data_IF_138528061784
#
_entry.id   IF_138528061784
#
_cell.length_a   1.000
_cell.length_b   1.000
_cell.length_c   1.000
_cell.angle_alpha   90.00
_cell.angle_beta   90.00
_cell.angle_gamma   90.00
#
_symmetry.space_group_name_H-M   'P 1'
#
loop_
_entity.id
_entity.type
_entity.pdbx_description
1 polymer ?
#
# COMPACT_ATOMS: atom_id res chain seq x y z
N UNK A 1 54.71 48.34 -15.78
CA UNK A 1 53.66 47.80 -16.70
C UNK A 1 53.56 46.67 -16.84
N UNK A 2 54.66 46.11 -17.36
CA UNK A 2 54.76 44.64 -17.25
C UNK A 2 54.91 43.83 -16.58
N UNK A 3 55.03 43.76 -14.90
CA UNK A 3 55.42 43.14 -13.99
C UNK A 3 54.30 42.81 -13.05
N UNK A 4 52.98 44.27 -13.48
CA UNK A 4 51.30 43.98 -13.46
C UNK A 4 50.64 42.91 -13.90
N UNK A 5 51.15 42.37 -15.60
CA UNK A 5 50.70 41.86 -16.20
C UNK A 5 51.18 40.58 -15.92
N UNK A 6 52.28 39.74 -15.43
CA UNK A 6 53.08 38.94 -15.40
C UNK A 6 52.48 38.26 -14.05
N UNK A 7 52.36 39.01 -12.73
CA UNK A 7 51.29 39.09 -11.55
C UNK A 7 49.86 38.51 -11.62
N UNK A 8 49.50 39.30 -12.65
CA UNK A 8 48.06 38.41 -13.00
C UNK A 8 47.72 37.38 -13.51
N UNK A 9 48.65 36.87 -14.54
CA UNK A 9 48.45 36.10 -15.73
C UNK A 9 49.44 34.70 -14.45
N UNK A 10 50.14 34.77 -13.76
CA UNK A 10 50.37 34.31 -12.38
C UNK A 10 48.85 33.67 -11.72
N UNK A 11 48.52 34.72 -11.25
CA UNK A 11 47.18 34.46 -9.78
C UNK A 11 45.86 33.25 -10.71
N UNK A 12 46.03 33.94 -12.12
CA UNK A 12 44.88 33.18 -12.74
C UNK A 12 44.98 31.38 -13.28
N UNK A 13 46.46 31.52 -13.19
CA UNK A 13 46.94 30.07 -13.36
C UNK A 13 46.85 29.60 -12.00
N UNK A 14 47.02 30.14 -10.52
CA UNK A 14 47.07 29.49 -9.24
C UNK A 14 45.48 29.39 -9.03
N UNK A 15 44.60 30.25 -9.45
CA UNK A 15 43.09 30.00 -9.30
C UNK A 15 42.33 28.52 -10.04
N UNK A 16 43.03 28.26 -11.42
CA UNK A 16 42.89 27.59 -12.27
C UNK A 16 43.22 26.23 -11.40
N UNK A 17 44.14 26.44 -10.98
CA UNK A 17 44.79 25.05 -10.31
C UNK A 17 44.22 24.80 -8.78
N UNK A 18 43.96 25.66 -8.19
CA UNK A 18 42.98 25.42 -6.81
C UNK A 18 41.26 25.25 -7.40
N UNK A 19 41.16 25.72 -7.85
CA UNK A 19 39.05 25.04 -8.69
C UNK A 19 39.24 23.93 -9.43
N UNK A 20 40.51 23.18 -9.92
CA UNK A 20 41.04 21.38 -10.39
C UNK A 20 40.90 20.80 -9.42
N UNK A 21 41.73 21.00 -8.61
CA UNK A 21 42.02 20.56 -6.76
C UNK A 21 40.85 20.12 -6.75
N UNK A 22 40.46 21.32 -6.00
CA UNK A 22 38.61 21.22 -5.25
C UNK A 22 37.74 20.49 -6.39
N UNK A 23 37.67 20.08 -7.40
CA UNK A 23 36.75 19.71 -8.32
C UNK A 23 37.33 17.83 -7.98
N UNK A 24 38.60 17.63 -8.28
CA UNK A 24 39.16 16.36 -7.94
C UNK A 24 38.82 15.94 -6.81
N UNK A 25 39.30 16.70 -5.71
CA UNK A 25 38.79 16.06 -4.42
C UNK A 25 37.71 15.70 -4.02
N UNK A 26 36.83 16.97 -4.72
CA UNK A 26 35.17 16.27 -4.60
C UNK A 26 34.63 15.06 -5.34
N UNK A 27 35.10 14.91 -6.28
CA UNK A 27 35.50 13.87 -6.45
C UNK A 27 35.11 12.48 -6.20
N UNK A 28 36.57 12.57 -5.56
CA UNK A 28 36.87 11.51 -4.83
C UNK A 28 36.12 11.13 -3.65
N UNK A 29 35.69 12.24 -2.84
CA UNK A 29 34.76 12.15 -1.83
C UNK A 29 33.59 11.83 -2.38
N UNK A 30 33.28 11.45 -3.31
CA UNK A 30 32.08 11.43 -4.02
C UNK A 30 31.77 9.87 -4.37
N UNK A 31 33.32 9.02 -4.75
CA UNK A 31 33.42 7.96 -5.33
C UNK A 31 33.63 7.41 -3.95
N UNK A 32 34.09 7.29 -2.80
CA UNK A 32 34.49 7.01 -1.93
C UNK A 32 32.78 6.97 -0.49
N UNK A 33 32.13 7.74 -1.30
CA UNK A 33 30.51 7.44 -0.43
C UNK A 33 29.57 6.64 -0.99
N UNK A 34 29.93 6.62 -2.56
CA UNK A 34 28.95 5.34 -3.12
C UNK A 34 29.72 4.01 -3.04
N UNK A 35 30.81 4.02 -2.85
CA UNK A 35 31.27 2.27 -1.95
C UNK A 35 30.78 1.63 -0.70
N UNK A 36 30.44 2.62 0.26
CA UNK A 36 30.02 2.10 1.77
C UNK A 36 28.68 1.99 1.62
N UNK A 37 27.65 2.08 0.98
CA UNK A 37 26.44 1.37 0.98
C UNK A 37 26.06 -0.35 0.47
N UNK A 38 26.83 -0.85 0.85
CA UNK A 38 26.85 -2.51 0.16
C UNK A 38 27.82 -3.18 1.14
N UNK A 39 26.56 -3.70 2.23
CA UNK A 39 27.09 -4.68 3.36
C UNK A 39 27.54 -6.03 2.94
N UNK A 40 28.82 -6.33 2.52
CA UNK A 40 28.91 -7.44 1.97
C UNK A 40 29.27 -8.39 3.49
N UNK A 41 28.13 -8.54 4.03
CA UNK A 41 28.48 -10.02 4.77
C UNK A 41 28.99 -10.85 4.37
N UNK A 42 30.12 -11.48 4.44
CA UNK A 42 30.96 -12.08 4.41
C UNK A 42 30.48 -13.32 5.55
N UNK A 43 29.66 -14.39 5.32
CA UNK A 43 29.48 -15.81 6.27
C UNK A 43 30.72 -16.46 6.10
N UNK A 44 31.65 -16.62 6.62
CA UNK A 44 32.58 -17.50 7.13
C UNK A 44 31.32 -19.41 6.95
N UNK A 45 31.71 -19.66 6.24
CA UNK A 45 30.77 -21.29 6.36
C UNK A 45 32.26 -22.44 6.31
N UNK A 46 33.45 -22.36 7.43
CA UNK A 46 33.88 -23.87 7.28
C UNK A 46 33.01 -25.34 7.45
N UNK A 47 33.65 -25.86 6.07
CA UNK A 47 33.56 -27.41 5.87
C UNK A 47 33.05 -28.19 6.60
N UNK A 48 32.78 -29.41 6.76
CA UNK A 48 33.43 -30.62 5.72
C UNK A 48 32.22 -31.46 5.26
N UNK A 49 32.71 -32.27 4.30
CA UNK A 49 32.44 -33.49 3.59
C UNK A 49 31.40 -33.07 2.23
N UNK A 50 31.70 -33.79 0.95
CA UNK A 50 32.82 -35.08 0.98
C UNK A 50 33.92 -34.67 -0.20
N UNK A 51 35.11 -35.25 -0.20
CA UNK A 51 36.22 -36.35 -1.24
C UNK A 51 35.85 -36.12 -2.49
N UNK A 52 36.77 -35.54 -3.13
CA UNK A 52 37.86 -35.62 -3.95
C UNK A 52 37.73 -37.67 -5.07
N UNK A 53 37.86 -37.14 -6.45
CA UNK A 53 38.70 -37.16 -7.33
C UNK A 53 37.92 -38.30 -8.64
N UNK A 54 39.22 -37.03 -10.13
CA UNK A 54 39.53 -37.65 -11.25
C UNK A 54 38.44 -38.01 -12.10
N UNK A 55 38.41 -37.44 -13.13
CA UNK A 55 38.87 -37.78 -14.30
C UNK A 55 38.11 -38.21 -15.40
N UNK A 56 37.54 -37.73 -15.96
CA UNK A 56 37.09 -38.13 -17.80
C UNK A 56 35.91 -38.88 -18.15
N UNK A 57 35.36 -38.65 -18.86
CA UNK A 57 34.38 -39.17 -20.00
C UNK A 57 33.16 -40.60 -19.75
N UNK A 58 31.99 -40.03 -20.24
CA UNK A 58 30.91 -39.44 -21.08
C UNK A 58 30.00 -39.79 -20.97
N UNK A 59 28.49 -38.73 -21.18
CA UNK A 59 27.41 -39.29 -21.95
C UNK A 59 26.64 -40.23 -20.65
N UNK A 60 25.28 -39.41 -20.69
CA UNK A 60 24.11 -40.62 -19.99
C UNK A 60 24.76 -40.59 -18.62
N UNK A 61 22.94 -40.52 -17.87
CA UNK A 61 23.09 -40.70 -16.24
C UNK A 61 23.07 -39.30 -15.68
N UNK A 62 22.75 -38.03 -15.85
CA UNK A 62 21.61 -37.30 -14.88
C UNK A 62 20.41 -36.97 -16.09
N UNK A 63 19.29 -37.76 -15.70
CA UNK A 63 18.35 -37.80 -15.63
C UNK A 63 17.73 -38.19 -14.47
N UNK A 64 16.66 -37.33 -13.90
CA UNK A 64 16.10 -37.26 -12.50
C UNK A 64 17.04 -36.95 -11.32
N UNK A 65 17.19 -35.97 -11.30
CA UNK A 65 17.42 -35.00 -10.11
C UNK A 65 16.99 -33.36 -10.21
N UNK A 66 16.33 -33.12 -11.50
CA UNK A 66 15.54 -31.62 -11.82
C UNK A 66 14.38 -31.63 -12.50
N UNK A 67 13.44 -31.64 -11.26
CA UNK A 67 11.84 -31.97 -12.18
C UNK A 67 12.14 -30.58 -13.04
N UNK A 68 12.47 -29.90 -14.26
CA UNK A 68 12.80 -29.16 -14.99
C UNK A 68 11.92 -28.22 -14.72
N UNK A 69 12.20 -27.22 -14.28
CA UNK A 69 11.45 -25.57 -13.76
C UNK A 69 11.10 -25.86 -15.33
N UNK A 70 9.36 -26.17 -15.76
CA UNK A 70 9.17 -25.98 -17.08
C UNK A 70 9.04 -24.41 -17.55
N UNK A 71 8.93 -23.30 -16.63
CA UNK A 71 9.07 -22.07 -16.58
C UNK A 71 10.35 -21.75 -17.38
N UNK A 72 11.39 -22.52 -17.38
CA UNK A 72 12.53 -22.36 -18.13
C UNK A 72 12.64 -22.88 -19.19
N UNK A 73 11.78 -23.14 -19.84
CA UNK A 73 12.16 -23.79 -21.35
C UNK A 73 10.64 -22.81 -21.99
N UNK A 74 9.98 -21.96 -21.42
CA UNK A 74 9.22 -20.93 -22.19
C UNK A 74 9.73 -19.55 -22.90
N UNK A 75 9.36 -19.71 -23.77
CA UNK A 75 9.93 -18.40 -25.21
C UNK A 75 9.85 -17.20 -24.39
N UNK A 76 9.37 -16.87 -23.57
CA UNK A 76 9.68 -15.72 -23.02
C UNK A 76 10.78 -15.53 -22.11
N UNK A 77 11.05 -16.44 -21.07
CA UNK A 77 11.83 -16.89 -19.86
C UNK A 77 13.25 -16.82 -20.64
N UNK A 78 13.31 -17.29 -21.66
CA UNK A 78 14.44 -17.97 -22.40
C UNK A 78 14.86 -16.55 -23.31
N UNK A 79 14.14 -15.57 -23.75
CA UNK A 79 14.23 -14.68 -24.11
C UNK A 79 15.29 -13.15 -23.30
N UNK A 80 14.30 -13.70 -22.12
CA UNK A 80 14.55 -12.44 -20.97
C UNK A 80 15.92 -12.92 -20.61
N UNK A 81 16.78 -14.48 -20.01
CA UNK A 81 17.23 -14.96 -19.88
C UNK A 81 18.56 -14.63 -20.47
N UNK A 82 18.42 -14.71 -22.06
CA UNK A 82 19.52 -14.38 -23.11
C UNK A 82 19.96 -13.35 -23.26
N UNK A 83 18.57 -11.97 -22.77
CA UNK A 83 19.15 -10.90 -22.74
C UNK A 83 20.31 -10.14 -21.03
N UNK A 84 20.41 -11.06 -20.45
CA UNK A 84 21.03 -11.16 -18.90
C UNK A 84 22.49 -10.79 -19.31
N UNK A 85 23.44 -9.83 -19.05
CA UNK A 85 24.73 -9.52 -19.27
C UNK A 85 25.79 -10.40 -18.58
N UNK A 86 25.85 -10.38 -17.27
CA UNK A 86 26.08 -11.21 -16.00
C UNK A 86 25.71 -12.77 -15.83
N UNK A 87 26.35 -13.91 -15.61
CA UNK A 87 26.03 -15.25 -14.90
C UNK A 87 25.05 -14.98 -13.59
N UNK A 88 26.03 -14.37 -12.81
CA UNK A 88 25.06 -13.91 -11.44
C UNK A 88 23.72 -13.80 -11.61
N UNK A 89 23.67 -12.74 -12.42
CA UNK A 89 22.15 -11.70 -12.72
C UNK A 89 21.24 -13.25 -13.11
N UNK A 90 21.89 -14.08 -14.46
CA UNK A 90 20.92 -14.77 -15.15
C UNK A 90 20.94 -16.28 -14.42
N UNK A 91 21.57 -16.54 -13.06
CA UNK A 91 21.59 -17.63 -12.15
C UNK A 91 20.47 -17.46 -11.40
N UNK A 92 20.42 -16.08 -10.48
CA UNK A 92 19.58 -15.63 -9.41
C UNK A 92 17.95 -15.08 -10.21
N UNK A 93 18.20 -15.12 -11.82
CA UNK A 93 16.77 -15.09 -12.17
C UNK A 93 16.27 -16.32 -12.56
N UNK A 94 16.75 -17.29 -12.71
CA UNK A 94 16.34 -18.85 -12.88
C UNK A 94 16.16 -18.97 -11.84
N UNK A 95 16.53 -19.04 -10.91
CA UNK A 95 16.04 -19.32 -9.40
C UNK A 95 14.72 -18.69 -8.94
N UNK A 96 14.45 -17.34 -9.25
CA UNK A 96 13.68 -16.99 -8.76
C UNK A 96 12.12 -17.68 -9.77
N UNK A 97 12.30 -17.59 -11.18
CA UNK A 97 11.69 -18.46 -11.73
C UNK A 97 11.43 -19.95 -11.41
N UNK A 98 12.25 -20.25 -10.96
CA UNK A 98 11.33 -21.93 -10.37
C UNK A 98 11.01 -22.05 -9.09
N UNK A 99 11.02 -20.90 -8.80
CA UNK A 99 10.06 -20.90 -7.17
C UNK A 99 9.00 -19.47 -7.23
N UNK A 100 8.57 -18.97 -8.51
CA UNK A 100 7.74 -18.06 -8.61
C UNK A 100 5.99 -18.38 -7.93
N UNK A 101 6.04 -19.58 -8.56
CA UNK A 101 4.54 -20.06 -7.77
C UNK A 101 4.78 -20.69 -5.91
N UNK A 102 5.66 -20.40 -5.39
CA UNK A 102 6.34 -20.27 -3.61
C UNK A 102 5.83 -18.95 -3.67
N UNK A 103 6.41 -17.62 -4.18
CA UNK A 103 6.73 -16.34 -4.36
C UNK A 103 5.13 -15.59 -4.65
N UNK A 104 4.27 -16.04 -5.02
CA UNK A 104 2.99 -15.01 -5.06
C UNK A 104 1.86 -16.16 -5.45
N UNK A 105 0.71 -15.99 -4.18
CA UNK A 105 -0.16 -17.48 -3.90
C UNK A 105 -1.18 -17.34 -5.19
N UNK A 106 -1.65 -18.27 -5.70
CA UNK A 106 -2.48 -18.72 -6.84
C UNK A 106 -3.87 -17.72 -6.61
N UNK A 107 -4.20 -17.50 -5.56
CA UNK A 107 -5.39 -16.54 -5.46
C UNK A 107 -5.16 -15.89 -4.39
N UNK A 108 -5.52 -14.51 -3.88
CA UNK A 108 -5.68 -13.51 -2.59
C UNK A 108 -7.20 -13.91 -2.29
N UNK A 109 -7.30 -13.50 -1.62
CA UNK A 109 -8.53 -13.99 -0.77
C UNK A 109 -9.28 -12.76 -0.48
N UNK A 110 -10.56 -12.59 -0.83
CA UNK A 110 -11.72 -12.06 -1.35
C UNK A 110 -12.10 -10.95 -0.06
N UNK A 111 -11.16 -10.18 0.77
CA UNK A 111 -11.39 -9.64 1.78
C UNK A 111 -12.65 -8.46 1.89
N UNK A 112 -13.01 -8.27 0.61
CA UNK A 112 -14.70 -6.96 0.56
C UNK A 112 -15.15 -7.68 1.54
N UNK A 113 -16.05 -6.91 1.72
CA UNK A 113 -17.55 -7.19 3.02
C UNK A 113 -18.63 -7.34 1.77
N UNK A 114 -19.55 -8.40 2.25
CA UNK A 114 -20.28 -8.71 1.20
C UNK A 114 -21.05 -7.09 1.26
N UNK A 115 -21.64 -7.14 -0.39
CA UNK A 115 -22.89 -6.02 -0.71
C UNK A 115 -24.25 -6.48 -0.67
N UNK A 116 -25.29 -5.94 -0.27
CA UNK A 116 -26.62 -5.86 -1.24
C UNK A 116 -27.36 -5.06 -1.26
N UNK A 117 -27.51 -4.65 -2.51
CA UNK A 117 -27.90 -3.02 -2.69
C UNK A 117 -29.50 -2.73 -2.25
N UNK A 118 -30.16 -4.23 -2.13
CA UNK A 118 -31.64 -3.84 -1.55
C UNK A 118 -31.61 -3.35 -0.33
N UNK A 119 -30.91 -3.42 0.44
CA UNK A 119 -30.41 -2.68 1.82
C UNK A 119 -30.15 -1.24 1.95
N UNK A 120 -29.30 -0.77 0.62
CA UNK A 120 -28.74 0.74 0.66
C UNK A 120 -30.24 1.75 0.96
N UNK A 121 -29.87 2.87 2.09
CA UNK A 121 -30.71 3.34 2.06
C UNK A 121 -31.97 2.90 3.06
N UNK A 122 -32.24 1.61 2.74
CA UNK A 122 -33.45 1.51 3.83
C UNK A 122 -33.57 1.61 5.46
N UNK A 123 -34.56 2.87 5.77
CA UNK A 123 -35.08 2.66 6.82
C UNK A 123 -34.62 1.77 7.91
N UNK A 124 -34.36 1.98 8.87
CA UNK A 124 -33.98 0.42 10.43
C UNK A 124 -34.91 0.96 11.40
N UNK A 125 -35.52 2.38 12.02
CA UNK A 125 -35.88 3.04 12.80
C UNK A 125 -35.41 4.28 13.65
N UNK A 126 -36.05 4.91 14.28
CA UNK A 126 -35.61 5.98 15.48
C UNK A 126 -34.63 5.10 16.46
N UNK A 127 -33.72 5.21 16.62
CA UNK A 127 -32.85 5.08 17.50
C UNK A 127 -32.44 6.20 19.10
N UNK A 128 -32.27 6.37 20.21
CA UNK A 128 -31.45 7.56 20.97
C UNK A 128 -30.00 7.70 20.59
N UNK A 129 -30.06 8.51 20.57
CA UNK A 129 -28.51 8.49 20.48
C UNK A 129 -27.81 9.84 21.39
N UNK A 130 -26.82 9.99 21.97
CA UNK A 130 -26.39 10.80 23.03
C UNK A 130 -25.16 10.84 22.84
N UNK A 131 -23.60 12.55 23.12
CA UNK A 131 -22.41 12.37 23.05
C UNK A 131 -22.21 11.21 24.56
N UNK A 132 -22.83 10.61 25.41
CA UNK A 132 -22.66 9.81 26.58
C UNK A 132 -22.89 8.04 26.03
N UNK A 133 -23.77 7.95 25.22
CA UNK A 133 -24.15 7.02 25.06
C UNK A 133 -24.25 7.12 23.39
N UNK A 134 -23.71 6.99 22.41
CA UNK A 134 -23.61 6.89 21.15
C UNK A 134 -24.23 5.51 20.59
N UNK A 135 -25.26 5.24 19.84
CA UNK A 135 -25.67 4.45 18.94
C UNK A 135 -24.28 3.62 17.68
N UNK A 136 -23.76 4.42 17.15
CA UNK A 136 -22.66 4.07 16.27
C UNK A 136 -21.85 4.42 17.01
N UNK A 137 -20.50 4.26 16.86
CA UNK A 137 -19.20 4.47 17.36
C UNK A 137 -17.97 4.46 16.37
N UNK A 138 -18.40 4.20 14.82
CA UNK A 138 -17.38 4.32 13.80
C UNK A 138 -17.05 5.79 13.57
N UNK A 139 -17.39 6.09 12.25
CA UNK A 139 -16.71 7.18 11.79
C UNK A 139 -17.97 8.73 12.46
N UNK A 140 -17.69 9.79 12.25
CA UNK A 140 -18.56 11.12 12.24
C UNK A 140 -18.14 12.08 11.29
N UNK A 141 -19.21 11.91 10.75
CA UNK A 141 -18.99 13.54 9.96
C UNK A 141 -20.49 14.60 9.97
N UNK A 142 -19.37 15.64 9.40
CA UNK A 142 -20.77 17.22 9.86
C UNK A 142 -20.84 17.99 8.59
N UNK A 143 -22.20 17.54 8.06
CA UNK A 143 -22.59 18.37 6.70
C UNK A 143 -23.35 19.04 6.63
N UNK A 144 -22.66 20.43 6.11
CA UNK A 144 -24.00 21.86 6.05
C UNK A 144 -25.31 20.75 5.40
N UNK A 145 -25.18 20.63 4.07
CA UNK A 145 -26.11 20.06 2.98
C UNK A 145 -26.33 18.32 3.26
N UNK A 146 -26.74 17.59 4.29
CA UNK A 146 -27.42 16.47 4.50
C UNK A 146 -27.93 15.92 3.91
N UNK A 147 -28.68 14.81 4.25
CA UNK A 147 -29.30 13.86 3.73
C UNK A 147 -29.38 12.55 4.01
N UNK A 148 -30.53 11.68 4.03
CA UNK A 148 -30.63 10.15 4.10
C UNK A 148 -29.46 9.66 3.47
N UNK A 149 -29.79 10.08 1.91
CA UNK A 149 -29.04 9.36 1.11
C UNK A 149 -27.32 10.00 0.95
N UNK A 150 -27.15 11.11 1.27
CA UNK A 150 -25.50 11.11 1.37
C UNK A 150 -24.52 10.62 2.51
N UNK A 151 -25.25 10.76 4.03
CA UNK A 151 -24.96 10.02 4.63
C UNK A 151 -24.95 8.66 4.40
N UNK A 152 -26.07 8.10 4.20
CA UNK A 152 -25.51 6.61 4.01
C UNK A 152 -24.36 5.98 2.79
N UNK A 153 -24.24 7.14 1.80
CA UNK A 153 -23.11 7.16 0.78
C UNK A 153 -22.24 6.82 1.10
N UNK A 154 -21.42 7.86 2.01
CA UNK A 154 -20.45 8.64 3.05
C UNK A 154 -20.23 7.37 3.83
N UNK A 155 -20.74 6.30 4.55
CA UNK A 155 -20.72 5.27 5.55
C UNK A 155 -20.56 4.09 4.16
N UNK A 156 -21.03 3.83 3.82
CA UNK A 156 -20.60 3.12 2.88
C UNK A 156 -19.19 3.07 2.30
N UNK A 157 -18.84 4.48 1.75
CA UNK A 157 -17.64 4.94 1.43
C UNK A 157 -16.13 4.38 2.60
N UNK A 158 -16.88 4.87 3.60
CA UNK A 158 -15.75 4.30 4.90
C UNK A 158 -16.22 2.97 4.83
N UNK A 159 -17.12 2.31 3.91
CA UNK A 159 -16.70 0.59 4.55
C UNK A 159 -17.99 -0.02 5.75
N UNK A 160 -18.88 0.76 6.63
CA UNK A 160 -19.89 0.48 7.61
C UNK A 160 -21.15 -0.08 7.21
N UNK A 161 -21.53 -0.94 7.62
CA UNK A 161 -23.01 -1.74 7.65
C UNK A 161 -24.02 -0.53 7.80
N UNK A 162 -23.74 0.42 8.76
CA UNK A 162 -25.16 1.31 8.97
C UNK A 162 -24.55 2.50 9.65
N UNK A 163 -25.67 3.45 8.57
CA UNK A 163 -25.31 5.28 8.80
C UNK A 163 -26.60 5.02 9.55
N UNK A 164 -26.42 6.63 10.76
CA UNK A 164 -27.25 7.38 11.59
C UNK A 164 -27.28 9.16 11.24
N UNK A 165 -28.42 9.58 10.71
CA UNK A 165 -28.77 10.94 11.20
C UNK A 165 -28.88 11.52 12.21
N UNK A 166 -28.46 12.84 12.41
CA UNK A 166 -29.20 13.61 13.42
C UNK A 166 -29.01 14.99 13.29
N UNK A 167 -29.50 15.33 14.18
CA UNK A 167 -29.67 17.16 14.29
C UNK A 167 -29.02 17.57 12.85
N UNK A 168 -29.85 17.71 11.93
CA UNK A 168 -29.32 18.03 10.40
C UNK A 168 -27.68 17.35 9.88
N UNK A 169 -27.42 17.99 10.36
CA UNK A 169 -25.63 18.00 9.74
C UNK A 169 -24.75 16.90 10.11
N UNK A 170 -25.14 15.97 11.39
CA UNK A 170 -24.77 15.21 11.80
C UNK A 170 -24.73 13.61 10.98
N UNK A 171 -23.97 13.49 11.04
CA UNK A 171 -23.78 11.48 10.17
C UNK A 171 -22.85 10.84 10.88
N UNK A 172 -23.43 9.51 11.18
CA UNK A 172 -22.71 8.78 12.02
C UNK A 172 -22.25 7.47 11.32
N UNK A 173 -21.39 6.77 11.24
CA UNK A 173 -21.46 5.40 10.77
C UNK A 173 -20.82 4.37 12.15
N UNK A 174 -21.25 3.17 11.44
CA UNK A 174 -20.97 1.95 12.42
C UNK A 174 -21.46 1.31 11.75
N UNK A 175 -20.27 -0.09 12.51
CA UNK A 175 -20.61 -1.52 12.23
C UNK A 175 -21.64 -2.24 12.90
N UNK A 176 -21.24 -1.70 14.01
CA UNK A 176 -22.80 -2.66 14.62
C UNK A 176 -23.56 -1.51 15.56
N UNK A 177 -24.50 -1.95 16.46
CA UNK A 177 -25.25 -0.49 17.25
C UNK A 177 -24.92 -1.06 19.07
N UNK A 178 -24.61 -0.32 19.36
CA UNK A 178 -24.19 -0.46 21.21
C UNK A 178 -25.17 -0.38 22.33
N UNK A 179 -26.03 0.98 21.92
CA UNK A 179 -26.81 1.44 22.76
C UNK A 179 -27.97 1.55 22.18
N UNK A 180 -28.60 0.74 21.43
CA UNK A 180 -29.75 0.57 20.89
C UNK A 180 -31.07 0.80 21.70
N UNK A 181 -31.67 1.85 21.63
CA UNK A 181 -32.73 2.22 22.45
C UNK A 181 -33.80 2.92 21.32
N UNK A 182 -34.76 2.17 21.01
CA UNK A 182 -35.69 2.50 19.77
C UNK A 182 -36.76 3.58 20.49
N UNK A 183 -36.91 4.73 19.73
CA UNK A 183 -37.66 5.81 19.67
C UNK A 183 -39.05 5.57 18.64
N UNK A 184 -40.00 6.61 18.87
CA UNK A 184 -41.32 6.38 17.97
C UNK A 184 -40.56 7.39 17.27
N UNK A 185 -40.87 7.32 15.50
CA UNK A 185 -40.22 7.70 14.02
C UNK A 185 -40.39 9.13 14.46
N UNK A 186 -41.41 9.58 14.64
CA UNK A 186 -41.74 11.40 15.26
C UNK A 186 -40.63 11.73 15.95
N UNK A 187 -39.84 11.14 16.41
CA UNK A 187 -38.58 11.59 17.64
C UNK A 187 -37.18 12.00 16.40
N UNK A 188 -37.17 11.40 15.23
CA UNK A 188 -36.54 11.28 14.29
C UNK A 188 -36.75 12.68 13.12
N UNK A 189 -38.01 12.41 13.49
CA UNK A 189 -38.57 13.92 11.90
C UNK A 189 -38.68 14.97 13.10
N UNK A 190 -38.18 15.55 13.93
CA UNK A 190 -38.12 16.87 14.00
C UNK A 190 -37.10 17.72 13.19
N UNK A 191 -36.14 17.25 12.68
CA UNK A 191 -35.50 18.23 12.65
C UNK A 191 -35.76 18.16 10.64
N UNK A 192 -35.72 18.86 9.66
CA UNK A 192 -35.96 18.98 8.52
C UNK A 192 -34.45 18.63 7.56
N UNK A 193 -33.96 18.19 6.81
CA UNK A 193 -32.84 18.35 5.95
C UNK A 193 -32.51 19.92 5.08
N UNK A 194 -31.36 20.31 4.31
CA UNK A 194 -31.68 21.60 3.52
C UNK A 194 -32.80 21.29 2.42
N UNK A 195 -33.04 20.06 1.88
CA UNK A 195 -34.30 19.54 1.31
C UNK A 195 -35.19 19.53 2.40
N UNK A 196 -36.50 20.80 2.12
CA UNK A 196 -37.45 20.54 3.07
C UNK A 196 -38.68 19.26 2.91
N UNK A 197 -38.21 18.20 1.94
CA UNK A 197 -39.13 17.31 2.05
C UNK A 197 -38.36 15.80 2.84
N UNK A 198 -37.53 15.56 3.06
CA UNK A 198 -36.88 15.07 4.16
C UNK A 198 -36.27 15.32 5.31
N UNK A 199 -36.16 14.18 6.07
CA UNK A 199 -36.23 14.22 8.16
C UNK A 199 -34.64 13.79 7.73
N UNK A 200 -33.84 15.08 8.89
CA UNK A 200 -32.23 14.45 9.21
C UNK A 200 -32.20 14.54 9.95
N UNK A 201 -33.09 13.75 11.12
CA UNK A 201 -33.02 12.93 12.77
C UNK A 201 -33.35 14.26 13.79
N UNK A 202 -33.32 13.93 14.92
CA UNK A 202 -33.78 14.68 16.28
C UNK A 202 -32.44 15.77 17.17
N UNK A 203 -33.08 15.83 18.01
CA UNK A 203 -31.68 16.36 19.09
C UNK A 203 -31.20 15.32 19.73
N UNK A 204 -31.49 14.34 20.18
CA UNK A 204 -31.30 13.00 20.54
C UNK A 204 -31.30 11.77 19.95
N UNK A 205 -31.64 11.59 18.88
CA UNK A 205 -32.59 10.95 17.92
C UNK A 205 -31.98 10.64 16.49
N UNK A 206 -30.98 9.54 16.37
CA UNK A 206 -30.48 9.10 15.32
C UNK A 206 -31.39 8.17 14.30
N UNK A 207 -31.55 8.43 13.33
CA UNK A 207 -32.49 7.63 12.34
C UNK A 207 -31.58 6.96 11.47
N UNK A 208 -31.98 5.67 11.76
CA UNK A 208 -30.52 5.03 11.42
C UNK A 208 -31.09 4.30 10.31
N UNK A 209 -30.17 3.73 9.00
CA UNK A 209 -30.50 3.78 7.93
C UNK A 209 -29.15 2.20 7.79
N UNK A 210 -29.17 1.25 6.68
CA UNK A 210 -28.58 0.30 5.81
C UNK A 210 -27.70 0.93 4.79
N UNK A 211 -26.68 0.56 4.95
CA UNK A 211 -26.11 0.63 4.01
C UNK A 211 -25.73 -0.02 2.43
N UNK A 212 -26.04 -0.96 2.75
CA UNK A 212 -26.01 -2.41 1.71
C UNK A 212 -24.50 -3.25 2.74
N UNK A 213 -23.81 -2.79 2.82
CA UNK A 213 -22.92 -3.47 3.62
C UNK A 213 -23.08 -4.90 4.48
N UNK A 214 -23.13 -6.01 4.49
CA UNK A 214 -23.32 -7.15 5.13
C UNK A 214 -22.35 -7.93 5.59
N UNK A 215 -21.78 -7.18 7.16
CA UNK A 215 -20.92 -7.91 8.03
C UNK A 215 -19.32 -7.52 7.54
N UNK A 216 -18.60 -7.47 8.69
CA UNK A 216 -16.99 -7.76 8.48
C UNK A 216 -16.46 -9.16 9.36
#
# INVERSE_FOLDING_TARGET
>A
MVMYWIRYVMAYRIIGCIILFVFFCNLILVARFIDWQLPVQLINLQDPSWVDNEGVYQSQIIVDRFSSCELLSGPLTVNALSRMKTEECRAKARDIVCHINQLIPDSLPNTCPKYDDKLRGRYVGCFKDSPNSRLLNGHFYMFKNNSPSYCVNMCLRAGYSFAAIEYREECFCGETLTNAVSLPDISCEQYHCDDDSLFCGGYNAAALYRTGVIGR
#
